data_IF_633403802424
#
_entry.id   IF_633403802424
#
_cell.length_a   1.000
_cell.length_b   1.000
_cell.length_c   1.000
_cell.angle_alpha   90.00
_cell.angle_beta   90.00
_cell.angle_gamma   90.00
#
_symmetry.space_group_name_H-M   'P 1'
#
loop_
_entity.id
_entity.type
_entity.pdbx_description
1 polymer ?
#
# COMPACT_ATOMS: atom_id res chain seq x y z
N UNK A 1 -7.93 -6.44 3.07
CA UNK A 1 -8.35 -6.52 4.43
C UNK A 1 -8.09 -7.49 5.29
N UNK A 2 -7.78 -8.03 6.34
CA UNK A 2 -8.37 -9.29 7.35
C UNK A 2 -9.30 -9.61 8.23
N UNK A 3 -10.30 -10.67 8.22
CA UNK A 3 -11.66 -10.75 8.71
C UNK A 3 -11.16 -11.85 9.79
N UNK A 4 -11.16 -11.65 10.81
CA UNK A 4 -11.39 -12.98 12.48
C UNK A 4 -10.00 -13.27 12.05
N UNK A 5 -8.77 -13.02 11.66
CA UNK A 5 -7.58 -13.59 12.02
C UNK A 5 -6.68 -12.42 13.18
N UNK A 6 -7.16 -11.76 13.48
CA UNK A 6 -6.20 -10.83 14.54
C UNK A 6 -6.10 -11.58 15.62
N UNK A 7 -4.95 -12.04 15.90
CA UNK A 7 -4.50 -13.29 17.45
C UNK A 7 -5.22 -14.21 17.22
N UNK A 8 -5.55 -15.33 16.15
CA UNK A 8 -5.89 -16.52 16.10
C UNK A 8 -4.70 -17.21 15.22
N UNK A 9 -4.12 -18.12 15.86
CA UNK A 9 -2.90 -18.81 15.64
C UNK A 9 -3.17 -19.76 15.03
N UNK A 10 -4.45 -20.46 14.82
CA UNK A 10 -4.85 -21.55 13.83
C UNK A 10 -5.04 -21.37 12.49
N UNK A 11 -5.15 -19.51 12.05
CA UNK A 11 -5.52 -18.61 10.94
C UNK A 11 -4.26 -18.41 10.17
N UNK A 12 -4.58 -18.31 8.56
CA UNK A 12 -3.67 -17.80 8.02
C UNK A 12 -3.51 -16.28 7.55
N UNK A 13 -2.70 -15.70 8.36
CA UNK A 13 -2.39 -14.48 8.49
C UNK A 13 -1.48 -13.59 7.22
N UNK A 14 -1.26 -14.80 6.19
CA UNK A 14 -0.68 -14.28 5.05
C UNK A 14 -2.18 -13.68 3.80
N UNK A 15 -3.57 -14.47 4.28
CA UNK A 15 -4.28 -14.27 3.41
C UNK A 15 -5.23 -12.73 3.99
N UNK A 16 -5.53 -12.46 2.41
CA UNK A 16 -6.24 -11.22 2.85
C UNK A 16 -7.93 -10.84 1.67
N UNK A 17 -8.82 -10.52 2.76
CA UNK A 17 -9.83 -10.55 1.93
C UNK A 17 -10.10 -9.52 1.05
N UNK A 18 -10.72 -9.09 -0.29
CA UNK A 18 -11.03 -8.28 -0.98
C UNK A 18 -12.17 -7.18 0.02
N UNK A 19 -12.79 -7.23 0.50
CA UNK A 19 -14.46 -6.57 1.33
C UNK A 19 -14.92 -6.29 0.11
N UNK A 20 -15.35 -6.57 -0.42
CA UNK A 20 -15.80 -5.24 -1.93
C UNK A 20 -15.22 -4.22 -2.21
N UNK A 21 -14.09 -3.93 -2.07
CA UNK A 21 -12.74 -2.92 -2.01
C UNK A 21 -13.69 -1.78 -3.60
N UNK A 22 -14.05 -0.83 -3.42
CA UNK A 22 -13.95 -0.12 -4.74
C UNK A 22 -13.13 0.95 -5.43
N UNK A 23 -12.51 1.72 -4.38
CA UNK A 23 -11.42 2.47 -3.53
C UNK A 23 -10.69 2.73 -2.62
N UNK A 24 -9.72 2.81 -2.37
CA UNK A 24 -8.39 3.54 -1.51
C UNK A 24 -7.74 4.66 -1.91
N UNK A 25 -7.84 5.27 -0.77
CA UNK A 25 -7.54 6.88 -0.68
C UNK A 25 -6.63 6.89 0.45
N UNK A 26 -5.43 7.26 -0.07
CA UNK A 26 -4.27 8.23 0.81
C UNK A 26 -4.29 9.94 0.73
N UNK A 27 -4.26 10.32 2.01
CA UNK A 27 -4.55 11.29 2.12
C UNK A 27 -2.82 11.96 3.12
N UNK A 28 -2.00 12.95 2.19
CA UNK A 28 -0.86 13.53 2.89
C UNK A 28 -1.11 14.96 2.98
N UNK A 29 -1.40 15.30 4.45
CA UNK A 29 -2.39 16.01 4.40
C UNK A 29 -3.21 16.56 3.59
N UNK A 30 -3.47 17.61 2.70
CA UNK A 30 -4.58 18.02 1.97
C UNK A 30 -4.79 17.41 0.67
N UNK A 31 -3.10 16.86 0.52
CA UNK A 31 -2.66 15.94 -1.28
C UNK A 31 -3.49 15.04 -1.07
N UNK A 32 -4.03 13.89 -2.16
CA UNK A 32 -4.60 13.14 -2.38
C UNK A 32 -4.07 11.85 -3.25
N UNK A 33 -4.06 10.53 -3.09
CA UNK A 33 -3.54 9.63 -4.09
C UNK A 33 -4.11 8.42 -3.55
N UNK A 34 -4.27 7.36 -4.65
CA UNK A 34 -4.50 8.54 -5.96
C UNK A 34 -5.69 9.43 -6.55
N UNK A 35 -4.98 10.29 -7.04
CA UNK A 35 -6.03 11.61 -8.05
C UNK A 35 -7.76 11.49 -7.98
N UNK A 36 -7.28 9.78 -8.76
CA UNK A 36 -8.10 9.25 -9.85
C UNK A 36 -8.95 8.14 -8.85
N UNK A 37 -10.49 7.64 -9.11
CA UNK A 37 -11.18 6.58 -8.45
C UNK A 37 -10.91 5.32 -8.88
N UNK A 38 -10.14 4.37 -8.49
CA UNK A 38 -9.88 2.82 -9.13
C UNK A 38 -11.02 2.11 -9.50
N UNK A 39 -12.17 2.56 -8.85
CA UNK A 39 -13.32 1.58 -9.85
C UNK A 39 -13.55 0.30 -9.71
N UNK A 40 -13.05 -0.26 -8.89
CA UNK A 40 -12.83 -2.18 -8.06
C UNK A 40 -13.98 -2.82 -8.51
N UNK A 41 -13.66 -3.86 -9.09
CA UNK A 41 -15.06 -4.29 -8.90
C UNK A 41 -14.16 -6.11 -9.43
N UNK A 42 -14.23 -6.63 -8.23
CA UNK A 42 -13.44 -7.82 -8.34
C UNK A 42 -13.97 -9.07 -9.41
N UNK A 43 -15.32 -8.65 -8.79
CA UNK A 43 -16.20 -9.72 -10.05
C UNK A 43 -16.36 -10.10 -10.99
N UNK A 44 -15.86 -8.57 -11.39
CA UNK A 44 -15.35 -8.05 -13.03
C UNK A 44 -14.23 -8.35 -13.48
N UNK A 45 -13.64 -8.64 -12.75
CA UNK A 45 -11.93 -8.83 -12.64
C UNK A 45 -10.83 -7.31 -12.90
N UNK A 46 -12.15 -6.24 -12.34
CA UNK A 46 -11.58 -4.78 -13.15
C UNK A 46 -9.90 -4.25 -11.45
N UNK A 47 -9.88 -5.56 -10.87
CA UNK A 47 -8.55 -5.61 -10.05
C UNK A 47 -6.73 -5.44 -10.79
N UNK A 48 -7.49 -5.55 -11.59
CA UNK A 48 -5.93 -5.61 -12.63
C UNK A 48 -5.50 -4.44 -12.21
N UNK A 49 -6.09 -3.22 -12.03
CA UNK A 49 -5.01 -1.78 -11.56
C UNK A 49 -4.05 -2.14 -10.58
N UNK A 50 -4.54 -3.03 -9.20
CA UNK A 50 -3.87 -3.27 -8.35
C UNK A 50 -3.00 -4.15 -8.70
N UNK A 51 -2.93 -5.02 -9.09
CA UNK A 51 -1.57 -5.66 -9.86
C UNK A 51 -0.81 -4.94 -10.19
N UNK A 52 -1.28 -4.13 -11.13
CA UNK A 52 -0.33 -2.71 -12.10
C UNK A 52 0.64 -2.77 -11.24
N UNK A 53 -0.03 -1.78 -10.35
CA UNK A 53 0.67 -0.76 -8.96
C UNK A 53 1.44 -1.71 -8.22
N UNK A 54 0.87 -2.68 -8.00
CA UNK A 54 2.38 -3.72 -7.48
C UNK A 54 3.47 -4.23 -8.20
N UNK A 55 2.78 -4.82 -9.71
CA UNK A 55 4.38 -4.66 -10.34
C UNK A 55 5.34 -3.32 -10.85
N UNK A 56 4.46 -2.26 -10.47
CA UNK A 56 4.57 -0.83 -11.09
C UNK A 56 6.30 -0.57 -10.14
N UNK A 57 5.72 -0.32 -9.01
CA UNK A 57 6.04 -0.26 -7.44
C UNK A 57 7.52 -1.32 -7.38
N UNK A 58 7.02 -2.52 -7.46
CA UNK A 58 8.05 -3.79 -7.47
C UNK A 58 9.33 -3.55 -8.30
N UNK A 59 9.47 -2.87 -9.20
CA UNK A 59 10.35 -2.77 -10.66
C UNK A 59 10.86 -1.10 -9.96
N UNK A 60 10.52 -0.50 -9.47
CA UNK A 60 10.41 0.72 -9.32
C UNK A 60 11.64 0.71 -8.15
N UNK A 61 11.22 0.34 -6.67
CA UNK A 61 11.83 -0.01 -5.73
C UNK A 61 13.28 -0.73 -5.78
N UNK A 62 13.04 -2.21 -6.37
CA UNK A 62 13.63 -2.98 -6.33
C UNK A 62 14.91 -2.94 -7.41
N UNK A 63 14.12 -2.20 -8.54
CA UNK A 63 15.01 -2.11 -9.95
C UNK A 63 15.22 -3.18 -10.97
N UNK A 64 14.38 -4.56 -10.29
CA UNK A 64 14.35 -6.25 -11.01
C UNK A 64 13.20 -5.63 -12.51
N UNK A 65 13.54 -6.79 -13.42
CA UNK A 65 12.51 -6.47 -14.33
C UNK A 65 11.36 -7.40 -14.30
N UNK A 66 10.47 -7.25 -15.10
CA UNK A 66 8.64 -7.65 -14.72
C UNK A 66 8.67 -9.26 -14.73
N UNK A 67 9.49 -9.63 -15.17
CA UNK A 67 9.56 -10.97 -15.07
C UNK A 67 10.11 -12.28 -14.04
N UNK A 68 10.39 -11.39 -13.04
CA UNK A 68 10.55 -11.82 -11.85
C UNK A 68 9.81 -11.18 -10.59
N UNK A 69 8.20 -11.57 -11.01
CA UNK A 69 7.40 -10.82 -9.83
C UNK A 69 6.89 -12.48 -8.60
N UNK A 70 7.17 -11.71 -7.87
CA UNK A 70 7.22 -12.93 -6.78
C UNK A 70 5.93 -13.37 -6.38
N UNK A 71 4.59 -12.71 -6.79
CA UNK A 71 3.10 -12.94 -7.37
C UNK A 71 2.86 -12.79 -8.26
N UNK A 72 2.39 -14.10 -8.90
CA UNK A 72 1.70 -14.21 -10.20
C UNK A 72 0.34 -13.50 -10.07
N UNK A 73 -0.20 -13.06 -10.90
CA UNK A 73 -1.71 -12.35 -10.91
C UNK A 73 -2.96 -13.26 -10.23
N UNK A 74 -2.97 -14.54 -10.63
CA UNK A 74 -3.29 -15.85 -9.47
C UNK A 74 -3.25 -15.63 -8.38
N UNK A 75 -1.66 -15.79 -7.56
CA UNK A 75 -1.36 -15.82 -6.56
C UNK A 75 -1.76 -13.81 -5.45
N UNK A 76 -1.45 -13.50 -6.58
CA UNK A 76 -2.18 -12.14 -6.14
C UNK A 76 -3.72 -12.07 -5.21
N UNK A 77 -4.50 -12.76 -6.05
CA UNK A 77 -5.78 -12.01 -6.19
C UNK A 77 -5.88 -13.70 -5.08
N UNK A 78 -5.48 -14.50 -4.81
CA UNK A 78 -5.58 -15.43 -3.77
C UNK A 78 -5.29 -15.46 -2.34
N UNK A 79 -4.40 -14.80 -2.00
CA UNK A 79 -2.71 -14.13 -1.07
C UNK A 79 -3.49 -12.95 -0.67
N UNK A 80 -4.37 -12.52 -1.54
CA UNK A 80 -5.31 -11.21 -1.77
C UNK A 80 -4.80 -10.15 -2.14
N UNK A 81 -5.78 -9.28 -2.46
CA UNK A 81 -5.22 -8.44 -3.02
C UNK A 81 -4.71 -6.80 -2.51
N UNK A 82 -3.70 -6.46 -2.05
CA UNK A 82 -3.28 -5.23 -1.56
C UNK A 82 -3.40 -4.00 -2.27
N UNK A 83 -3.67 -2.76 -1.68
CA UNK A 83 -3.16 -1.49 -2.56
C UNK A 83 -1.81 -1.22 -2.53
N UNK A 84 -0.97 -0.94 -3.16
CA UNK A 84 -0.53 -0.07 -3.47
C UNK A 84 -0.03 1.21 -3.81
N UNK A 85 0.02 2.10 -3.30
CA UNK A 85 0.04 4.02 -3.31
C UNK A 85 1.41 4.60 -3.54
N UNK A 86 2.09 4.61 -4.63
CA UNK A 86 3.33 4.83 -5.08
C UNK A 86 3.36 6.38 -4.80
N UNK A 87 3.87 6.99 -3.92
CA UNK A 87 4.23 8.59 -3.58
C UNK A 87 5.46 9.06 -3.74
N UNK A 88 6.54 8.06 -4.53
CA UNK A 88 7.91 8.62 -4.84
C UNK A 88 7.82 9.56 -5.60
N UNK A 89 6.49 10.16 -6.15
CA UNK A 89 6.31 11.69 -6.77
C UNK A 89 5.41 12.51 -6.27
N UNK A 90 5.33 12.45 -4.77
CA UNK A 90 4.42 13.47 -4.07
C UNK A 90 5.15 14.66 -3.82
N UNK A 91 4.51 15.90 -4.08
CA UNK A 91 4.77 17.19 -4.01
C UNK A 91 5.42 17.83 -3.23
N UNK A 92 6.34 18.07 -3.31
CA UNK A 92 7.80 18.55 -2.30
C UNK A 92 7.34 19.48 -0.70
N UNK A 93 5.99 20.39 -0.90
CA UNK A 93 4.91 20.94 -0.49
C UNK A 93 5.09 20.01 0.45
N UNK A 94 4.42 18.75 0.76
CA UNK A 94 4.30 18.08 1.64
C UNK A 94 5.39 17.67 2.51
N UNK A 95 6.18 17.64 2.41
CA UNK A 95 7.71 17.36 3.26
C UNK A 95 7.94 18.73 3.92
N UNK A 96 7.16 19.77 3.81
CA UNK A 96 7.79 21.03 4.31
C UNK A 96 7.49 21.47 6.24
N UNK A 97 6.71 20.62 6.83
CA UNK A 97 6.15 20.21 8.05
C UNK A 97 5.79 18.45 8.50
N UNK A 98 5.30 18.48 9.86
CA UNK A 98 4.49 17.26 10.14
C UNK A 98 3.66 16.99 8.84
N UNK A 99 3.60 15.71 8.76
CA UNK A 99 2.68 14.89 7.34
C UNK A 99 1.53 14.26 8.17
N UNK A 100 0.48 14.59 8.12
CA UNK A 100 -0.53 14.09 8.43
C UNK A 100 -1.33 13.11 7.40
N UNK A 101 -1.01 11.47 8.01
CA UNK A 101 -0.88 10.22 7.10
C UNK A 101 -2.84 9.70 7.37
N UNK A 102 -3.75 10.01 6.06
CA UNK A 102 -5.14 9.68 6.57
C UNK A 102 -5.27 8.35 5.28
N UNK A 103 -6.06 7.11 5.71
CA UNK A 103 -6.24 5.89 4.52
C UNK A 103 -7.74 5.90 4.48
N UNK A 104 -8.54 5.98 3.60
CA UNK A 104 -9.51 5.80 3.49
C UNK A 104 -9.82 4.69 2.45
N UNK A 105 -10.62 3.53 2.54
CA UNK A 105 -11.24 2.58 1.79
C UNK A 105 -13.12 2.57 1.61
N UNK A 106 -13.24 3.07 0.70
CA UNK A 106 -14.29 2.63 0.22
C UNK A 106 -14.59 1.34 -0.69
N UNK A 107 -15.73 0.95 0.17
CA UNK A 107 -16.45 -0.89 0.03
C UNK A 107 -17.85 -0.50 -0.13
N UNK A 108 -18.09 -1.50 -1.29
CA UNK A 108 -19.41 -1.74 -1.46
C UNK A 108 -20.84 -1.95 -0.72
N UNK A 109 -20.11 -2.86 0.16
CA UNK A 109 -20.70 -3.51 1.36
C UNK A 109 -20.06 -3.32 2.49
N UNK A 110 -20.68 -3.30 3.71
CA UNK A 110 -20.21 -2.93 5.22
C UNK A 110 -19.20 -3.66 5.01
N UNK A 111 -17.78 -3.55 5.50
CA UNK A 111 -17.17 -4.20 6.04
C UNK A 111 -17.31 -5.00 7.26
N UNK A 112 -16.93 -6.21 7.11
CA UNK A 112 -17.45 -7.87 7.92
C UNK A 112 -16.95 -7.59 9.22
N UNK A 113 -17.88 -7.36 10.28
CA UNK A 113 -17.29 -7.22 11.95
C UNK A 113 -15.67 -8.38 11.86
N UNK A 114 -15.14 -7.59 12.94
CA UNK A 114 -13.78 -8.05 13.36
C UNK A 114 -12.93 -8.20 12.39
N UNK A 115 -12.71 -7.48 11.10
CA UNK A 115 -11.87 -6.94 10.35
C UNK A 115 -10.87 -6.22 10.70
N UNK A 116 -9.73 -6.27 10.03
CA UNK A 116 -8.28 -5.79 10.59
C UNK A 116 -7.61 -5.26 9.65
N UNK A 117 -7.36 -4.03 9.09
CA UNK A 117 -6.59 -2.99 8.04
C UNK A 117 -4.44 -3.42 8.69
N UNK A 118 -4.26 -3.59 7.60
CA UNK A 118 -2.40 -3.19 8.14
C UNK A 118 -2.32 -2.79 7.06
N UNK A 119 -1.05 -1.61 6.95
CA UNK A 119 -0.57 -0.68 6.32
C UNK A 119 1.06 -0.43 6.58
N UNK A 120 1.78 -0.60 5.78
CA UNK A 120 2.95 -0.89 5.65
C UNK A 120 3.32 1.20 4.60
N UNK A 121 4.44 1.79 5.46
CA UNK A 121 4.88 2.74 5.00
C UNK A 121 6.67 2.41 4.88
N UNK A 122 6.58 2.57 3.76
CA UNK A 122 8.16 3.23 2.92
C UNK A 122 8.36 4.61 3.00
N UNK A 123 9.74 5.14 3.41
CA UNK A 123 9.76 6.58 3.19
C UNK A 123 11.11 6.25 3.09
N UNK A 124 12.31 6.73 2.29
CA UNK A 124 13.86 6.90 2.41
C UNK A 124 14.11 8.40 3.01
N UNK A 125 15.14 8.12 4.33
CA UNK A 125 15.42 8.80 5.00
C UNK A 125 16.84 9.08 4.72
N UNK A 126 17.53 10.48 4.22
CA UNK A 126 18.99 10.51 3.76
C UNK A 126 19.78 10.92 5.48
N UNK A 127 20.47 10.37 6.05
CA UNK A 127 21.28 10.75 6.64
C UNK A 127 23.22 11.24 6.80
N UNK A 128 23.41 12.03 7.10
CA UNK A 128 24.61 12.22 6.92
C UNK A 128 25.80 11.73 8.19
N UNK A 129 26.50 11.11 7.94
CA UNK A 129 27.18 10.46 9.17
C UNK A 129 28.41 11.02 8.92
N UNK A 130 28.88 11.74 9.66
CA UNK A 130 30.52 12.61 9.86
C UNK A 130 31.38 11.19 10.86
N UNK A 131 32.13 10.31 9.85
CA UNK A 131 32.93 9.55 10.92
C UNK A 131 34.19 10.14 12.36
N UNK A 132 34.08 11.55 11.80
CA UNK A 132 35.62 11.96 12.89
C UNK A 132 34.68 12.26 14.11
N UNK A 133 33.53 12.67 13.87
CA UNK A 133 32.67 12.73 15.28
C UNK A 133 31.62 12.23 15.82
N UNK A 134 31.45 11.25 15.44
CA UNK A 134 30.40 9.90 15.35
C UNK A 134 29.21 10.53 15.50
N UNK A 135 28.50 11.96 14.84
CA UNK A 135 27.47 12.50 14.64
C UNK A 135 27.00 12.19 13.49
N UNK A 136 25.36 11.65 13.93
CA UNK A 136 24.73 11.41 12.25
C UNK A 136 23.63 12.64 12.39
N UNK A 137 23.20 13.23 11.50
CA UNK A 137 22.70 14.24 10.75
C UNK A 137 21.66 14.14 9.81
N UNK A 138 20.09 14.76 10.17
CA UNK A 138 19.30 13.91 8.86
C UNK A 138 19.34 14.46 8.14
N UNK A 139 19.35 14.41 6.85
CA UNK A 139 19.17 15.55 5.81
C UNK A 139 18.14 16.30 5.27
#
# INVERSE_FOLDING_TARGET
LQTGRKNVMSENITRFEDCKLINAKLYLNSECYPYDDMNLDFAKNKYAILYDMYRRFRKSYYGCDSAEVWLTTTDFLRLGPFVVIDCSRQNESVKSATVDVRIEFECKENIPANTTAYCLILHDRVVEYSPLTNVVRKL
#
